data_IF_159681714644
#
_entry.id   IF_159681714644
#
_cell.length_a   1.000
_cell.length_b   1.000
_cell.length_c   1.000
_cell.angle_alpha   90.00
_cell.angle_beta   90.00
_cell.angle_gamma   90.00
#
_symmetry.space_group_name_H-M   'P 1'
#
loop_
_entity.id
_entity.type
_entity.pdbx_description
1 polymer ?
#
# COMPACT_ATOMS: atom_id res chain seq x y z
N UNK A 1 27.37 0.90 -2.30
CA UNK A 1 25.80 0.51 -2.89
C UNK A 1 24.71 0.59 -2.13
N UNK A 2 23.96 1.79 -2.28
CA UNK A 2 23.47 2.53 -1.55
C UNK A 2 22.15 2.34 -1.01
N UNK A 3 22.28 1.10 -0.42
CA UNK A 3 20.74 0.63 0.05
C UNK A 3 19.70 1.68 0.87
N UNK A 4 19.17 2.65 -0.02
CA UNK A 4 17.57 3.35 0.78
C UNK A 4 16.97 2.07 1.68
N UNK A 5 16.81 2.55 2.90
CA UNK A 5 15.83 1.98 3.83
C UNK A 5 14.82 1.17 2.51
N UNK A 6 14.39 2.08 1.86
CA UNK A 6 12.93 1.50 0.85
C UNK A 6 12.94 0.46 0.01
N UNK A 7 14.02 -0.07 -0.53
CA UNK A 7 14.33 -1.80 -0.87
C UNK A 7 14.60 -2.93 -0.11
N UNK A 8 14.44 -2.98 1.76
CA UNK A 8 14.39 -4.04 2.42
C UNK A 8 12.77 -4.29 2.63
N UNK A 9 12.15 -5.16 2.37
CA UNK A 9 11.27 -5.95 2.51
C UNK A 9 11.56 -6.27 4.44
N UNK A 10 10.07 -5.30 5.10
CA UNK A 10 10.26 -5.99 6.33
C UNK A 10 10.34 -7.48 6.41
N UNK A 11 10.83 -8.09 7.45
CA UNK A 11 10.87 -9.66 7.19
C UNK A 11 9.43 -10.62 7.17
N UNK A 12 8.45 -10.12 8.15
CA UNK A 12 6.89 -10.40 8.09
C UNK A 12 6.43 -10.87 6.66
N UNK A 13 6.66 -9.95 5.80
CA UNK A 13 5.97 -10.17 4.47
C UNK A 13 6.90 -11.32 3.20
N UNK A 14 7.40 -11.58 3.81
CA UNK A 14 8.39 -12.63 2.95
C UNK A 14 7.96 -13.77 3.22
N UNK A 15 7.10 -14.85 2.08
CA UNK A 15 6.60 -15.70 2.34
C UNK A 15 7.16 -17.36 1.27
N UNK A 16 7.77 -16.50 0.84
CA UNK A 16 8.96 -17.77 0.26
C UNK A 16 8.57 -18.01 -1.18
N UNK A 17 7.61 -17.01 -2.08
CA UNK A 17 7.31 -17.40 -3.22
C UNK A 17 7.39 -16.23 -4.27
N UNK A 18 9.07 -16.11 -4.64
CA UNK A 18 10.08 -15.07 -5.07
C UNK A 18 8.61 -14.04 -5.93
N UNK A 19 8.36 -14.46 -6.88
CA UNK A 19 7.43 -13.34 -7.47
C UNK A 19 5.87 -12.58 -6.49
N UNK A 20 6.06 -13.06 -5.50
CA UNK A 20 4.99 -12.30 -4.47
C UNK A 20 5.72 -11.77 -3.44
N UNK A 21 7.14 -12.51 -2.81
CA UNK A 21 8.27 -11.25 -2.24
C UNK A 21 8.47 -10.16 -2.87
N UNK A 22 8.78 -10.23 -4.77
CA UNK A 22 9.09 -9.12 -5.25
C UNK A 22 8.08 -8.39 -5.67
N UNK A 23 6.75 -8.74 -5.38
CA UNK A 23 5.17 -7.33 -5.67
C UNK A 23 5.34 -6.92 -4.05
N UNK A 24 5.55 -7.90 -2.93
CA UNK A 24 5.66 -6.86 -1.93
C UNK A 24 6.22 -6.19 -1.55
N UNK A 25 7.76 -6.28 -2.35
CA UNK A 25 8.93 -5.54 -2.36
C UNK A 25 8.51 -4.00 -2.79
N UNK A 26 7.69 -3.84 -4.25
CA UNK A 26 7.36 -2.91 -4.44
C UNK A 26 5.81 -1.95 -4.10
N UNK A 27 5.75 -2.96 -3.16
CA UNK A 27 4.12 -2.76 -2.99
C UNK A 27 4.43 -1.46 -1.38
N UNK A 28 5.58 -2.41 -0.89
CA UNK A 28 6.33 -1.06 0.31
C UNK A 28 6.90 -0.41 -0.21
N UNK A 29 7.68 -0.34 -1.37
CA UNK A 29 8.80 1.48 -2.06
C UNK A 29 7.98 2.08 -2.02
N UNK A 30 6.20 1.58 -3.00
CA UNK A 30 5.56 2.64 -2.90
C UNK A 30 5.10 3.49 -1.85
N UNK A 31 4.84 2.57 -0.82
CA UNK A 31 4.17 3.39 0.85
C UNK A 31 5.10 4.18 1.50
N UNK A 32 6.04 3.94 1.10
CA UNK A 32 7.21 4.67 2.02
C UNK A 32 7.89 6.00 0.83
N UNK A 33 7.46 5.85 -0.36
CA UNK A 33 7.39 6.88 -1.54
C UNK A 33 5.57 8.03 -1.05
N UNK A 34 4.91 7.15 -0.50
CA UNK A 34 4.11 8.03 -0.69
C UNK A 34 3.75 8.84 0.91
N UNK A 35 4.21 8.14 1.85
CA UNK A 35 4.86 8.73 3.56
C UNK A 35 5.66 9.74 3.14
N UNK A 36 6.63 9.68 2.38
CA UNK A 36 7.86 10.37 2.29
C UNK A 36 6.72 12.07 1.41
N UNK A 37 5.84 11.69 0.03
CA UNK A 37 5.10 12.80 -0.62
C UNK A 37 4.70 13.56 0.30
N UNK A 38 3.58 12.97 1.27
CA UNK A 38 2.61 13.15 2.34
C UNK A 38 3.26 14.48 3.37
N UNK A 39 4.73 13.81 3.92
CA UNK A 39 5.44 14.46 4.68
C UNK A 39 5.85 16.14 4.03
N UNK A 40 5.93 16.22 2.98
CA UNK A 40 6.76 17.29 2.59
C UNK A 40 5.57 17.89 1.37
N UNK A 41 3.92 17.57 1.81
CA UNK A 41 3.20 18.52 1.65
C UNK A 41 2.97 18.14 -0.51
N UNK A 42 3.42 17.06 -1.03
CA UNK A 42 3.68 17.50 -2.69
C UNK A 42 2.31 16.87 -3.05
N UNK A 43 1.16 17.73 -3.13
CA UNK A 43 -0.35 17.05 -3.89
C UNK A 43 0.09 16.47 -4.41
N UNK A 44 0.85 16.85 -5.95
CA UNK A 44 0.58 16.31 -7.12
C UNK A 44 1.13 15.22 -6.98
N UNK A 45 2.77 14.68 -6.74
CA UNK A 45 3.63 13.48 -5.95
C UNK A 45 2.45 12.97 -5.47
N UNK A 46 1.88 13.03 -4.04
CA UNK A 46 0.86 11.97 -3.68
C UNK A 46 -0.52 11.66 -4.31
N UNK A 47 -0.78 12.28 -5.26
CA UNK A 47 -1.83 11.97 -6.16
C UNK A 47 -1.43 10.46 -7.07
N UNK A 48 -0.22 11.30 -7.86
CA UNK A 48 0.64 10.16 -8.73
C UNK A 48 0.67 8.81 -7.96
N UNK A 49 1.58 8.76 -6.89
CA UNK A 49 1.92 7.82 -6.02
C UNK A 49 0.88 6.62 -6.02
N UNK A 50 -0.21 7.18 -5.47
CA UNK A 50 -1.54 7.21 -5.05
C UNK A 50 -2.33 5.97 -6.41
N UNK A 51 -2.50 6.78 -7.36
CA UNK A 51 -2.42 5.79 -8.72
C UNK A 51 -1.64 4.51 -8.80
N UNK A 52 -0.51 5.09 -9.23
CA UNK A 52 0.55 3.94 -9.13
C UNK A 52 -0.05 2.71 -7.94
N UNK A 53 -0.01 3.14 -6.70
CA UNK A 53 -0.34 1.87 -5.25
C UNK A 53 -1.22 1.56 -6.15
N UNK A 54 -2.58 1.71 -6.33
CA UNK A 54 -3.55 1.23 -6.59
C UNK A 54 -4.09 0.24 -7.58
N UNK A 55 -2.99 0.50 -8.68
CA UNK A 55 -2.88 -0.34 -10.14
C UNK A 55 -1.87 -1.73 -9.62
N UNK A 56 -0.79 -1.54 -8.90
CA UNK A 56 -0.16 -2.59 -8.52
C UNK A 56 -0.77 -3.62 -6.83
N UNK A 57 -1.56 -2.72 -6.07
CA UNK A 57 -2.35 -3.95 -5.19
C UNK A 57 -3.50 -4.54 -6.17
N UNK A 58 -4.06 -4.02 -6.88
CA UNK A 58 -4.78 -4.95 -7.68
C UNK A 58 -3.94 -5.61 -8.18
N UNK A 59 -2.73 -6.01 -9.22
CA UNK A 59 -2.28 -6.89 -9.94
C UNK A 59 -1.61 -7.96 -8.55
N UNK A 60 -1.01 -7.08 -7.63
CA UNK A 60 -0.92 -8.20 -6.56
C UNK A 60 -1.90 -9.04 -6.08
N UNK A 61 -3.14 -8.84 -5.73
CA UNK A 61 -4.00 -9.49 -5.72
C UNK A 61 -4.34 -10.29 -6.54
N UNK A 62 -4.47 -10.07 -8.03
CA UNK A 62 -4.69 -10.93 -8.79
C UNK A 62 -3.77 -12.43 -9.09
N UNK A 63 -2.48 -12.01 -8.58
CA UNK A 63 -1.76 -13.07 -8.73
C UNK A 63 -1.62 -13.83 -7.53
N UNK A 64 -1.89 -13.13 -6.50
CA UNK A 64 -2.05 -14.17 -5.13
C UNK A 64 -3.55 -14.69 -4.72
N UNK A 65 -4.68 -14.52 -5.36
CA UNK A 65 -5.75 -15.26 -5.60
C UNK A 65 -5.66 -16.45 -6.38
N UNK A 66 -5.10 -16.04 -7.62
CA UNK A 66 -4.74 -17.13 -8.77
C UNK A 66 -4.06 -18.16 -8.35
N UNK A 67 -2.58 -18.27 -7.24
CA UNK A 67 -1.68 -18.92 -6.42
C UNK A 67 -2.91 -19.69 -5.81
N UNK A 68 -3.73 -19.01 -4.71
CA UNK A 68 -4.69 -19.30 -3.52
C UNK A 68 -5.39 -20.51 -4.23
N UNK A 69 -5.73 -19.81 -5.83
CA UNK A 69 -7.29 -21.11 -6.21
C UNK A 69 -6.36 -22.39 -6.84
N UNK A 70 -5.79 -22.19 -7.23
CA UNK A 70 -4.37 -23.28 -8.05
C UNK A 70 -4.42 -23.53 -7.13
N UNK A 71 -3.65 -23.81 -5.93
CA UNK A 71 -3.53 -24.07 -5.01
C UNK A 71 -4.54 -25.19 -3.90
N UNK A 72 -5.65 -24.55 -4.09
CA UNK A 72 -6.96 -25.33 -3.04
C UNK A 72 -6.81 -24.46 -1.56
N UNK A 73 -6.16 -23.27 -1.64
CA UNK A 73 -5.90 -22.89 -0.60
C UNK A 73 -7.35 -22.19 0.77
N UNK A 74 -7.40 -23.53 1.87
CA UNK A 74 -9.16 -23.45 2.47
C UNK A 74 -9.57 -22.39 2.35
N UNK A 75 -8.57 -21.50 2.50
CA UNK A 75 -9.28 -19.78 3.01
C UNK A 75 -9.40 -18.81 1.85
N UNK A 76 -9.34 -18.91 1.30
CA UNK A 76 -9.47 -17.99 -0.26
C UNK A 76 -10.36 -17.23 -0.21
N UNK A 77 -11.65 -17.48 -0.13
CA UNK A 77 -12.88 -16.94 0.17
C UNK A 77 -12.17 -15.39 1.16
N UNK A 78 -12.18 -15.75 2.35
CA UNK A 78 -11.87 -15.18 3.36
C UNK A 78 -10.95 -13.97 3.07
N UNK A 79 -9.39 -14.34 2.44
CA UNK A 79 -8.32 -13.59 1.91
C UNK A 79 -9.42 -12.77 0.86
N UNK A 80 -9.96 -12.79 0.23
CA UNK A 80 -10.82 -12.41 -1.06
C UNK A 80 -11.36 -11.06 -0.88
N UNK A 81 -12.19 -11.50 0.33
CA UNK A 81 -12.72 -10.53 0.72
C UNK A 81 -11.77 -9.49 1.64
N UNK A 82 -10.95 -9.80 1.95
CA UNK A 82 -9.80 -8.83 3.17
C UNK A 82 -9.41 -7.88 1.56
N UNK A 83 -8.95 -8.59 0.75
CA UNK A 83 -8.67 -7.75 -0.90
C UNK A 83 -9.33 -7.10 -1.08
N UNK A 84 -10.44 -7.45 -1.62
CA UNK A 84 -11.83 -6.95 -1.62
C UNK A 84 -12.37 -5.14 -0.69
N UNK A 85 -11.85 -5.17 0.76
CA UNK A 85 -12.00 -4.11 1.29
C UNK A 85 -11.02 -2.95 1.15
N UNK A 86 -9.68 -3.89 1.25
CA UNK A 86 -8.57 -2.76 1.07
C UNK A 86 -8.59 -2.01 -0.29
N UNK A 87 -8.89 -2.92 -1.28
CA UNK A 87 -9.12 -2.00 -2.29
C UNK A 87 -10.72 -1.03 -2.42
N UNK A 88 -11.46 -1.11 -1.73
CA UNK A 88 -12.46 0.05 -1.53
C UNK A 88 -11.93 0.95 -0.97
N UNK A 89 -10.86 0.54 0.03
CA UNK A 89 -10.52 1.40 1.20
C UNK A 89 -9.47 2.83 0.38
N UNK A 90 -8.38 1.91 -0.78
CA UNK A 90 -7.48 2.52 -2.13
C UNK A 90 -8.33 3.38 -2.82
N UNK A 91 -9.64 2.94 -3.07
CA UNK A 91 -10.32 3.79 -4.35
C UNK A 91 -11.33 5.11 -3.38
N UNK A 92 -11.30 5.14 -2.28
CA UNK A 92 -11.73 5.85 -1.84
C UNK A 92 -10.98 7.07 -1.35
N UNK A 93 -8.65 6.74 -1.42
CA UNK A 93 -8.32 7.54 -1.09
C UNK A 93 -8.13 8.47 -2.45
N UNK A 94 -8.07 7.77 -3.40
CA UNK A 94 -7.67 8.25 -4.78
C UNK A 94 -8.59 8.83 -5.49
N UNK A 95 -10.08 8.86 -4.90
CA UNK A 95 -11.30 9.35 -5.65
C UNK A 95 -11.62 10.61 -4.52
N UNK A 96 -11.28 10.67 -3.49
CA UNK A 96 -10.95 11.67 -2.29
C UNK A 96 -11.29 13.07 -2.53
N UNK A 97 -11.95 14.05 -2.46
CA UNK A 97 -12.38 15.48 -3.15
C UNK A 97 -10.74 15.98 -2.79
N UNK A 98 -9.57 16.54 -4.41
CA UNK A 98 -8.56 16.62 -4.12
C UNK A 98 -8.62 18.49 -3.60
N UNK A 99 -8.50 18.27 -2.12
CA UNK A 99 -9.03 19.83 -2.10
C UNK A 99 -7.47 20.18 -1.68
N UNK A 100 -7.16 21.84 -2.36
CA UNK A 100 -6.02 22.27 -2.21
C UNK A 100 -6.09 22.94 -0.60
N UNK A 101 -5.68 22.28 0.46
CA UNK A 101 -6.24 22.61 1.63
C UNK A 101 -5.33 21.73 2.59
N UNK A 102 -3.98 21.82 3.73
CA UNK A 102 -3.45 21.35 4.56
C UNK A 102 -4.40 20.83 5.43
N UNK A 103 -4.24 19.31 5.83
CA UNK A 103 -5.19 19.00 7.13
C UNK A 103 -4.26 19.63 7.71
N UNK A 104 -4.51 21.01 8.73
CA UNK A 104 -4.01 21.68 9.46
C UNK A 104 -4.40 19.99 11.06
N UNK A 105 -4.69 19.73 11.11
CA UNK A 105 -5.02 19.19 12.37
C UNK A 105 -4.83 17.45 12.39
N UNK A 106 -3.90 16.66 12.61
CA UNK A 106 -3.59 15.06 12.90
C UNK A 106 -2.64 15.81 14.00
N UNK A 107 -3.04 14.97 15.36
CA UNK A 107 -2.04 15.42 16.65
C UNK A 107 -1.26 15.68 16.71
N UNK A 108 -0.30 16.20 17.55
CA UNK A 108 0.20 15.48 18.46
C UNK A 108 0.02 15.81 19.82
N UNK A 109 -1.05 14.84 20.76
CA UNK A 109 -1.17 14.40 22.30
C UNK A 109 -0.12 14.38 23.01
N UNK A 110 0.60 15.69 23.53
CA UNK A 110 1.22 15.30 24.90
C UNK A 110 0.81 16.33 25.23
N UNK A 111 -0.06 16.35 26.95
CA UNK A 111 -0.68 16.55 27.96
C UNK A 111 0.67 17.92 28.10
N UNK A 112 0.01 19.17 28.57
CA UNK A 112 0.59 19.52 29.79
C UNK A 112 -0.45 20.25 30.26
N UNK A 113 -0.70 20.25 31.79
CA UNK A 113 -1.73 20.74 32.41
C UNK A 113 -2.07 20.03 33.70
#
# INVERSE_FOLDING_TARGET
>A
MNTSPANTLPANFEIGIAELDAQHKRLHALLERLRDAVGKHYGYATNAILDELAIETRIHFAVEESLMRMLSFPAVETHVAEHLDLSRQLEKFANAPRTSRSPTNWPPSSSNG
#
